data_IF_465424194748
#
_entry.id   IF_465424194748
#
_cell.length_a   1.000
_cell.length_b   1.000
_cell.length_c   1.000
_cell.angle_alpha   90.00
_cell.angle_beta   90.00
_cell.angle_gamma   90.00
#
_symmetry.space_group_name_H-M   'P 1'
#
loop_
_entity.id
_entity.type
_entity.pdbx_description
1 polymer ?
#
# COMPACT_ATOMS: atom_id res chain seq x y z
N UNK A 1 -2.13 5.72 16.90
CA UNK A 1 -1.24 6.61 16.06
C UNK A 1 -2.39 7.05 14.99
N UNK A 2 -3.07 6.28 14.26
CA UNK A 2 -3.98 6.81 13.24
C UNK A 2 -4.80 8.00 13.71
N UNK A 3 -5.32 7.94 14.85
CA UNK A 3 -5.96 9.09 15.28
C UNK A 3 -5.12 10.23 15.25
N UNK A 4 -3.95 10.29 15.78
CA UNK A 4 -3.11 11.35 16.26
C UNK A 4 -2.84 11.66 14.81
N UNK A 5 -2.34 11.30 14.18
CA UNK A 5 -2.63 10.99 12.05
C UNK A 5 -3.08 12.57 11.90
N UNK A 6 -4.67 11.92 12.20
CA UNK A 6 -5.66 12.67 11.44
C UNK A 6 -5.87 14.01 12.15
N UNK A 7 -5.87 13.68 13.10
CA UNK A 7 -5.77 14.65 14.01
C UNK A 7 -4.84 16.30 14.02
N UNK A 8 -3.72 16.04 13.23
CA UNK A 8 -2.77 16.73 13.23
C UNK A 8 -2.01 16.78 11.58
N UNK A 9 -3.32 16.20 10.88
CA UNK A 9 -3.15 16.29 9.49
C UNK A 9 -3.19 17.28 9.07
N UNK A 10 -4.09 18.38 9.60
CA UNK A 10 -4.13 20.10 9.06
C UNK A 10 -4.43 19.94 7.46
N UNK A 11 -5.31 19.05 7.26
CA UNK A 11 -6.42 19.40 6.24
C UNK A 11 -7.87 19.90 6.59
N UNK A 12 -7.98 20.73 6.18
CA UNK A 12 -9.69 21.75 6.08
C UNK A 12 -10.41 20.43 6.31
N UNK A 13 -10.17 19.55 6.01
CA UNK A 13 -11.31 18.63 6.39
C UNK A 13 -10.97 18.32 7.43
N UNK A 14 -9.79 17.68 8.00
CA UNK A 14 -9.53 16.93 9.54
C UNK A 14 -9.98 18.00 10.37
N UNK A 15 -9.75 19.54 10.06
CA UNK A 15 -10.20 20.80 11.17
C UNK A 15 -11.32 21.06 10.97
N UNK A 16 -12.53 20.48 10.30
CA UNK A 16 -14.11 20.33 10.50
C UNK A 16 -14.57 19.24 11.40
N UNK A 17 -13.83 18.23 11.60
CA UNK A 17 -14.20 16.99 12.55
C UNK A 17 -14.11 17.20 13.88
N UNK A 18 -15.30 16.78 14.54
CA UNK A 18 -14.78 16.50 16.10
C UNK A 18 -14.11 15.34 16.60
N UNK A 19 -13.52 15.52 17.77
CA UNK A 19 -12.51 14.46 18.51
C UNK A 19 -13.31 13.19 18.21
N UNK A 20 -14.78 12.95 18.62
CA UNK A 20 -15.53 11.58 18.46
C UNK A 20 -15.62 11.05 16.78
N UNK A 21 -15.45 11.91 15.66
CA UNK A 21 -15.64 11.94 14.41
C UNK A 21 -14.07 11.33 13.93
N UNK A 22 -13.05 11.86 14.32
CA UNK A 22 -12.05 11.37 13.97
C UNK A 22 -11.76 10.25 15.08
N UNK A 23 -12.03 9.88 15.74
CA UNK A 23 -11.78 8.14 16.64
C UNK A 23 -12.38 7.24 16.00
N UNK A 24 -13.78 7.83 15.20
CA UNK A 24 -14.50 6.87 15.00
C UNK A 24 -13.84 6.47 13.20
N UNK A 25 -13.36 7.65 12.54
CA UNK A 25 -12.69 7.05 11.20
C UNK A 25 -11.35 6.49 11.42
N UNK A 26 -11.01 6.87 12.36
CA UNK A 26 -9.71 6.11 12.79
C UNK A 26 -9.68 4.57 12.97
N UNK A 27 -10.52 4.49 13.94
CA UNK A 27 -10.94 3.32 14.42
C UNK A 27 -11.49 2.01 12.97
N UNK A 28 -12.40 2.97 11.93
CA UNK A 28 -13.01 2.37 10.80
C UNK A 28 -11.64 2.04 9.79
N UNK A 29 -10.86 2.94 9.53
CA UNK A 29 -9.61 2.51 8.45
C UNK A 29 -9.08 1.51 8.97
N UNK A 30 -8.36 2.02 10.48
CA UNK A 30 -7.40 0.69 11.12
C UNK A 30 -8.23 -0.46 10.63
N UNK A 31 -9.25 -1.11 11.22
CA UNK A 31 -9.89 -2.29 11.06
C UNK A 31 -9.87 -2.97 9.54
N UNK A 32 -10.51 -2.09 8.85
CA UNK A 32 -10.45 -2.24 7.31
C UNK A 32 -9.21 -1.97 6.46
N UNK A 33 -8.62 -1.04 7.18
CA UNK A 33 -6.77 -1.43 6.47
C UNK A 33 -5.86 -2.86 6.75
N UNK A 34 -6.33 -3.31 8.57
CA UNK A 34 -5.88 -4.32 8.89
C UNK A 34 -6.42 -5.60 7.85
N UNK A 35 -7.90 -5.52 7.81
CA UNK A 35 -8.86 -6.72 7.60
C UNK A 35 -8.07 -6.90 6.04
N UNK A 36 -7.81 -5.92 5.21
CA UNK A 36 -7.28 -5.25 3.61
C UNK A 36 -8.76 -5.36 2.96
N UNK A 37 -9.79 -4.59 3.81
CA UNK A 37 -11.18 -4.57 3.00
C UNK A 37 -11.30 -3.25 2.44
N UNK A 38 -10.41 -2.29 2.88
CA UNK A 38 -10.88 -1.13 2.09
C UNK A 38 -11.84 -0.07 1.67
N UNK A 39 -12.94 -0.68 2.66
CA UNK A 39 -13.81 0.36 3.08
C UNK A 39 -13.60 1.62 3.77
N UNK A 40 -13.87 2.54 2.88
CA UNK A 40 -13.66 4.11 3.73
C UNK A 40 -15.26 4.43 4.35
N UNK A 41 -15.13 5.38 5.06
CA UNK A 41 -15.92 6.68 5.57
C UNK A 41 -16.14 7.95 5.09
N UNK A 42 -15.53 8.21 4.23
CA UNK A 42 -15.55 8.98 3.28
C UNK A 42 -15.43 8.30 1.80
N UNK A 43 -15.76 9.63 0.87
CA UNK A 43 -16.91 9.36 -0.58
C UNK A 43 -15.10 9.04 -1.18
N UNK A 44 -13.80 10.13 -1.38
CA UNK A 44 -12.78 10.21 -1.51
C UNK A 44 -11.76 9.09 -0.96
N UNK A 45 -11.85 8.29 -0.37
CA UNK A 45 -10.92 7.16 0.44
C UNK A 45 -10.15 7.82 1.40
N UNK A 46 -8.87 7.30 1.65
CA UNK A 46 -7.96 8.13 2.33
C UNK A 46 -7.33 9.83 1.24
N UNK A 47 -7.09 9.72 0.40
CA UNK A 47 -7.30 11.08 -0.70
C UNK A 47 -7.98 12.02 0.18
N UNK A 48 -9.08 11.96 0.40
CA UNK A 48 -9.74 13.05 1.79
C UNK A 48 -9.24 13.98 2.59
N UNK A 49 -8.29 13.34 3.04
CA UNK A 49 -7.34 13.66 4.09
C UNK A 49 -6.07 14.47 3.54
N UNK A 50 -5.82 14.00 2.13
CA UNK A 50 -4.57 14.61 2.02
C UNK A 50 -3.25 14.28 2.65
N UNK A 51 -3.37 13.79 3.12
CA UNK A 51 -2.05 13.69 4.49
C UNK A 51 -0.69 12.72 4.36
N UNK A 52 0.23 12.85 3.96
CA UNK A 52 1.83 12.08 4.22
C UNK A 52 1.36 11.13 5.38
N UNK A 53 1.09 11.54 6.53
CA UNK A 53 0.97 11.11 8.03
C UNK A 53 0.30 10.11 8.16
N UNK A 54 -1.29 10.37 7.47
CA UNK A 54 -2.52 9.34 7.65
C UNK A 54 -2.11 7.91 6.53
N UNK A 55 -1.42 8.65 5.52
CA UNK A 55 -0.97 7.65 4.54
C UNK A 55 0.65 6.75 4.97
N UNK A 56 1.24 7.23 5.60
CA UNK A 56 2.48 6.17 6.03
C UNK A 56 2.24 5.47 7.95
N UNK A 57 0.66 6.22 8.01
CA UNK A 57 0.19 5.16 9.47
C UNK A 57 -0.78 3.62 9.00
N UNK A 58 -1.11 3.94 7.99
CA UNK A 58 -1.81 2.99 6.96
C UNK A 58 -1.40 2.04 6.76
N UNK A 59 -0.14 2.45 5.94
CA UNK A 59 0.85 1.89 4.94
C UNK A 59 1.31 0.23 6.15
N UNK A 60 1.99 0.08 7.31
CA UNK A 60 2.22 -0.98 8.21
C UNK A 60 1.02 -1.53 8.50
N UNK A 61 0.05 -1.04 8.89
CA UNK A 61 -1.66 -1.53 8.99
C UNK A 61 -1.83 -2.73 8.12
N UNK A 62 -1.95 -2.15 6.81
CA UNK A 62 -2.10 -2.98 5.64
C UNK A 62 -1.44 -4.28 5.30
N UNK A 63 0.30 -3.51 5.49
CA UNK A 63 1.22 -4.87 5.64
C UNK A 63 1.42 -5.77 6.21
N UNK A 64 0.73 -5.37 7.43
CA UNK A 64 -0.10 -6.54 8.43
C UNK A 64 -0.83 -7.66 8.35
N UNK A 65 -1.77 -6.89 7.59
CA UNK A 65 -3.11 -7.66 7.09
C UNK A 65 -2.66 -8.59 6.06
N UNK A 66 -1.49 -8.59 5.47
CA UNK A 66 -1.08 -9.07 4.16
C UNK A 66 0.11 -10.51 4.69
N UNK A 67 0.22 -10.35 5.95
CA UNK A 67 1.46 -11.50 6.42
C UNK A 67 0.12 -12.99 7.43
N UNK A 68 0.86 -14.10 6.87
CA UNK A 68 0.05 -14.85 7.53
C UNK A 68 -0.40 -14.97 9.32
N UNK A 69 -1.53 -15.06 9.54
CA UNK A 69 -1.99 -14.74 11.42
C UNK A 69 -1.03 -16.06 12.03
N UNK A 70 -0.80 -16.98 11.07
CA UNK A 70 0.03 -18.07 12.18
C UNK A 70 1.57 -17.56 12.39
N UNK A 71 2.14 -16.69 11.51
CA UNK A 71 3.64 -15.74 11.57
C UNK A 71 3.37 -14.69 12.72
N UNK A 72 2.32 -14.26 12.70
CA UNK A 72 1.97 -13.00 13.95
C UNK A 72 2.00 -13.84 14.87
N UNK A 73 1.41 -15.00 15.51
CA UNK A 73 1.41 -15.86 16.49
C UNK A 73 2.43 -16.14 17.08
N UNK A 74 3.48 -16.68 16.30
CA UNK A 74 4.58 -17.18 16.62
C UNK A 74 5.52 -16.01 17.10
N UNK A 75 5.69 -14.50 16.76
CA UNK A 75 6.22 -13.56 16.60
C UNK A 75 6.02 -13.18 18.02
N UNK A 76 4.57 -13.08 17.91
CA UNK A 76 4.06 -12.35 19.78
C UNK A 76 4.29 -13.42 20.76
N UNK A 77 4.16 -14.70 20.64
CA UNK A 77 4.60 -15.66 21.64
C UNK A 77 5.99 -16.07 21.68
N UNK A 78 6.89 -15.64 20.67
CA UNK A 78 8.93 -16.07 21.41
C UNK A 78 8.87 -14.74 21.03
N UNK A 79 8.56 -13.83 21.13
CA UNK A 79 9.51 -12.34 20.69
C UNK A 79 10.25 -12.04 19.75
N UNK A 80 10.27 -13.30 18.87
CA UNK A 80 11.34 -13.82 17.98
C UNK A 80 10.91 -13.08 16.04
N UNK A 81 11.17 -11.79 15.97
CA UNK A 81 10.79 -11.19 14.52
C UNK A 81 11.47 -12.20 13.38
N UNK A 82 12.32 -12.56 13.57
CA UNK A 82 13.45 -13.32 13.09
C UNK A 82 11.74 -13.86 12.00
N UNK A 83 11.58 -14.64 12.32
CA UNK A 83 10.29 -15.37 11.39
C UNK A 83 9.72 -14.73 10.84
N UNK A 84 9.36 -13.47 10.75
CA UNK A 84 8.81 -12.68 9.83
C UNK A 84 9.65 -12.80 8.47
N UNK A 85 11.06 -12.79 8.67
CA UNK A 85 12.20 -13.03 7.46
C UNK A 85 12.37 -14.59 6.82
N UNK A 86 11.96 -15.48 7.87
CA UNK A 86 12.18 -16.85 7.66
C UNK A 86 11.54 -17.62 6.98
N UNK A 87 10.43 -16.96 7.01
CA UNK A 87 8.61 -17.69 6.18
C UNK A 87 9.02 -17.19 5.26
N UNK A 88 8.83 -18.04 4.37
CA UNK A 88 9.02 -17.77 2.30
C UNK A 88 7.89 -16.79 2.07
N UNK A 89 6.33 -17.21 2.02
CA UNK A 89 5.75 -16.14 1.85
C UNK A 89 6.16 -14.56 2.14
N UNK A 90 6.07 -14.81 3.34
CA UNK A 90 6.62 -12.90 3.57
C UNK A 90 7.78 -12.53 3.31
N UNK A 91 8.70 -13.41 2.98
CA UNK A 91 9.55 -12.84 2.21
C UNK A 91 9.32 -12.29 0.86
N UNK A 92 8.58 -13.27 0.00
CA UNK A 92 8.46 -12.95 -1.13
C UNK A 92 7.37 -11.54 -0.97
N UNK A 93 6.22 -11.66 -0.26
CA UNK A 93 5.99 -10.61 -0.01
C UNK A 93 6.44 -8.99 0.02
N UNK A 94 7.26 -9.39 1.02
CA UNK A 94 8.25 -7.70 1.13
C UNK A 94 8.80 -7.55 -0.27
N UNK A 95 9.54 -8.50 -0.93
CA UNK A 95 9.81 -8.84 -2.25
C UNK A 95 9.42 -8.00 -3.44
N UNK A 96 7.86 -7.94 -2.92
CA UNK A 96 7.03 -8.05 -4.48
C UNK A 96 6.68 -6.69 -4.17
N UNK A 97 6.37 -6.02 -2.41
CA UNK A 97 6.44 -4.52 -2.19
C UNK A 97 7.49 -3.95 -2.44
N UNK A 98 8.46 -3.97 -2.21
CA UNK A 98 10.09 -3.02 -2.69
C UNK A 98 9.69 -2.99 -4.08
N UNK A 99 10.19 -3.97 -4.67
CA UNK A 99 10.35 -4.26 -6.23
C UNK A 99 9.02 -3.19 -6.84
N UNK A 100 7.78 -3.57 -6.30
CA UNK A 100 6.85 -3.00 -7.30
C UNK A 100 6.82 -0.95 -6.80
N UNK A 101 6.87 -1.12 -5.48
CA UNK A 101 6.93 0.32 -5.22
C UNK A 101 8.42 1.15 -6.34
N UNK A 102 9.37 0.82 -6.47
CA UNK A 102 10.34 0.93 -7.46
C UNK A 102 9.94 0.87 -8.48
N UNK A 103 9.33 0.14 -9.18
CA UNK A 103 9.08 -0.09 -10.78
C UNK A 103 7.97 1.04 -10.66
N UNK A 104 6.84 0.87 -10.34
CA UNK A 104 6.14 2.07 -10.69
C UNK A 104 6.13 3.69 -10.04
N UNK A 105 7.17 3.55 -9.15
CA UNK A 105 7.43 4.72 -8.55
C UNK A 105 8.62 5.66 -10.52
N UNK A 106 9.50 4.54 -10.47
CA UNK A 106 10.24 5.22 -11.65
C UNK A 106 9.02 5.24 -12.87
N UNK A 107 8.47 4.83 -12.92
CA UNK A 107 7.35 4.89 -14.16
C UNK A 107 6.44 5.96 -14.77
N UNK A 108 5.87 6.20 -13.04
CA UNK A 108 5.53 7.99 -12.44
C UNK A 108 5.93 8.55 -12.55
N UNK A 109 7.10 8.73 -12.56
CA UNK A 109 8.19 9.85 -12.30
C UNK A 109 8.65 10.18 -13.99
N UNK A 110 8.96 8.97 -14.75
CA UNK A 110 8.91 9.22 -16.10
C UNK A 110 7.65 9.64 -17.01
N UNK A 111 6.68 9.51 -16.22
CA UNK A 111 5.72 10.18 -16.77
C UNK A 111 5.22 11.09 -16.74
N UNK A 112 5.67 11.93 -15.45
CA UNK A 112 5.72 13.56 -15.34
C UNK A 112 5.21 14.38 -16.01
N UNK A 113 6.47 14.20 -17.35
CA UNK A 113 6.27 14.91 -18.74
C UNK A 113 5.95 14.70 -19.45
N UNK A 114 4.64 13.71 -19.64
CA UNK A 114 3.78 13.46 -20.94
C UNK A 114 2.40 13.28 -20.01
N UNK A 115 2.11 13.36 -19.24
CA UNK A 115 0.70 13.41 -18.49
C UNK A 115 0.39 14.62 -17.58
N UNK A 116 0.27 15.83 -18.41
CA UNK A 116 0.00 16.74 -17.22
C UNK A 116 -0.79 16.68 -16.28
N UNK A 117 -0.88 17.01 -14.98
CA UNK A 117 -2.29 17.11 -14.22
C UNK A 117 -2.31 15.46 -13.65
N UNK A 118 -1.48 14.67 -13.36
CA UNK A 118 -1.63 13.14 -13.12
C UNK A 118 -1.17 13.15 -11.80
N UNK A 119 -0.28 14.22 -11.26
CA UNK A 119 0.39 14.48 -9.99
C UNK A 119 -0.04 16.12 -9.59
N UNK A 120 -0.55 16.60 -8.18
CA UNK A 120 -0.80 17.68 -7.96
C UNK A 120 0.10 17.78 -6.56
N UNK A 121 1.17 19.25 -6.46
CA UNK A 121 1.99 19.17 -5.34
C UNK A 121 1.29 19.42 -3.90
N UNK A 122 1.73 17.96 -3.42
CA UNK A 122 1.70 18.40 -1.90
C UNK A 122 2.12 20.03 -1.18
N UNK A 123 0.66 20.68 -0.76
CA UNK A 123 1.21 21.73 0.43
C UNK A 123 1.66 21.61 1.31
N UNK A 124 2.07 19.77 1.53
CA UNK A 124 1.75 19.28 2.80
C UNK A 124 3.78 19.21 3.00
N UNK A 125 4.15 18.85 2.30
CA UNK A 125 5.93 18.57 2.47
C UNK A 125 6.63 20.19 2.21
N UNK A 126 7.20 20.38 3.75
CA UNK A 126 7.37 21.51 3.51
C UNK A 126 9.13 21.54 3.37
N UNK A 127 9.69 20.43 3.04
CA UNK A 127 10.95 20.63 2.93
C UNK A 127 11.52 19.93 1.62
N UNK A 128 12.10 20.32 0.24
CA UNK A 128 12.92 20.16 -0.32
C UNK A 128 13.50 18.56 -0.38
N UNK A 129 13.47 17.40 -0.57
CA UNK A 129 14.35 16.21 -0.30
C UNK A 129 15.42 16.76 -1.50
N UNK A 130 16.73 17.01 -1.21
CA UNK A 130 18.09 17.20 -2.09
C UNK A 130 17.81 16.13 -3.54
N UNK A 131 16.99 16.15 -4.42
CA UNK A 131 16.95 15.51 -5.55
C UNK A 131 15.89 15.44 -6.11
N UNK A 132 14.69 15.46 -5.51
CA UNK A 132 13.35 15.49 -5.68
C UNK A 132 12.37 17.07 -5.53
N UNK A 133 12.03 17.15 -6.81
CA UNK A 133 10.58 18.35 -6.80
C UNK A 133 9.69 17.63 -6.19
N UNK A 134 8.26 18.93 -5.46
CA UNK A 134 7.31 18.27 -4.79
C UNK A 134 6.56 17.34 -5.51
N UNK A 135 6.74 17.62 -6.69
CA UNK A 135 5.46 16.67 -7.62
C UNK A 135 5.93 15.52 -7.92
N UNK A 136 7.53 14.85 -8.15
CA UNK A 136 8.25 14.15 -8.29
C UNK A 136 7.86 13.38 -6.82
N UNK A 137 8.05 13.80 -5.72
CA UNK A 137 7.82 13.53 -4.19
C UNK A 137 6.30 12.84 -4.03
N UNK A 138 5.57 13.69 -4.37
CA UNK A 138 3.66 12.80 -4.17
C UNK A 138 4.20 12.09 -5.64
N UNK A 139 4.30 11.86 -6.54
CA UNK A 139 4.51 10.83 -7.61
C UNK A 139 5.35 9.21 -6.92
N UNK A 140 6.19 9.70 -6.13
CA UNK A 140 7.28 8.55 -5.01
C UNK A 140 5.67 8.23 -4.13
N UNK A 141 5.11 9.42 -3.50
CA UNK A 141 4.40 9.14 -2.05
C UNK A 141 2.94 8.41 -2.84
N UNK A 142 2.51 8.72 -3.60
CA UNK A 142 1.04 8.49 -4.36
C UNK A 142 1.44 6.51 -5.21
N UNK A 143 2.35 6.05 -6.16
CA UNK A 143 2.94 5.21 -6.31
C UNK A 143 3.07 4.14 -4.99
N UNK A 144 3.93 4.32 -4.09
CA UNK A 144 4.16 3.64 -2.84
C UNK A 144 2.84 3.16 -2.21
N UNK A 145 1.74 4.21 -2.10
CA UNK A 145 0.52 3.86 -0.98
C UNK A 145 -0.31 3.14 -1.91
N UNK A 146 -0.60 3.42 -3.49
CA UNK A 146 -1.24 2.63 -4.41
C UNK A 146 -0.51 1.45 -4.19
N UNK A 147 0.86 0.86 -4.25
CA UNK A 147 1.19 -0.56 -4.84
C UNK A 147 1.04 -1.08 -3.34
N UNK A 148 1.49 -0.49 -2.47
CA UNK A 148 1.16 -2.08 -0.86
C UNK A 148 -0.80 -1.78 -1.05
N UNK A 149 -1.15 -0.59 -1.46
CA UNK A 149 -3.19 -0.97 -0.91
C UNK A 149 -3.57 -1.98 -2.20
N UNK A 150 -2.98 -1.63 -3.28
CA UNK A 150 -3.06 -3.12 -4.51
C UNK A 150 -2.28 -4.06 -3.84
N UNK A 151 -1.29 -4.48 -3.37
CA UNK A 151 -1.13 -5.59 -3.51
C UNK A 151 -1.15 -6.16 -2.07
N UNK A 152 -1.77 -5.51 -1.46
CA UNK A 152 -2.45 -6.19 -0.43
C UNK A 152 -3.51 -6.39 -0.50
N UNK A 153 -4.54 -5.95 -1.65
CA UNK A 153 -5.80 -6.09 -1.88
C UNK A 153 -6.89 -5.44 -0.94
N UNK A 154 -5.98 -4.68 -0.18
CA UNK A 154 -7.07 -3.40 0.43
C UNK A 154 -8.10 -2.33 -0.20
N UNK A 155 -7.65 -1.88 -1.36
CA UNK A 155 -7.89 -0.89 -2.27
C UNK A 155 -8.35 0.47 -1.58
N UNK A 156 -7.57 0.93 -0.86
CA UNK A 156 -7.29 2.22 -0.36
C UNK A 156 -7.11 3.04 -1.17
N UNK A 157 -7.22 4.36 -1.57
CA UNK A 157 -7.45 5.02 -2.58
C UNK A 157 -6.86 6.31 -1.92
N UNK A 158 -5.53 7.33 -2.29
CA UNK A 158 -4.47 8.59 -2.03
C UNK A 158 -4.34 9.14 -2.98
N UNK A 159 -4.68 8.77 -4.10
CA UNK A 159 -4.39 9.55 -5.41
C UNK A 159 -5.29 9.10 -6.84
N UNK A 160 -5.68 10.21 -7.41
CA UNK A 160 -6.70 9.75 -8.72
C UNK A 160 -5.71 8.85 -10.01
N UNK A 161 -5.70 7.37 -9.58
CA UNK A 161 -5.28 6.36 -10.62
C UNK A 161 -5.38 6.67 -12.34
N UNK A 162 -6.97 7.26 -12.51
CA UNK A 162 -7.30 7.37 -13.44
C UNK A 162 -6.96 8.04 -14.17
N UNK A 163 -5.89 9.33 -13.61
CA UNK A 163 -5.04 10.36 -14.56
C UNK A 163 -3.85 9.93 -14.95
N UNK A 164 -3.01 8.30 -14.15
CA UNK A 164 -2.28 7.50 -14.58
C UNK A 164 -1.87 7.22 -15.92
N UNK A 165 -0.68 7.26 -16.61
CA UNK A 165 -0.46 6.40 -17.79
C UNK A 165 -1.21 4.92 -18.02
N UNK A 166 -1.42 4.25 -18.85
CA UNK A 166 -2.07 3.09 -18.89
C UNK A 166 -1.05 1.76 -18.94
N UNK A 167 -0.01 1.96 -18.77
CA UNK A 167 1.45 1.19 -17.92
C UNK A 167 1.50 1.57 -16.42
N UNK A 168 1.10 2.50 -15.68
CA UNK A 168 0.76 2.67 -14.61
C UNK A 168 -0.44 1.41 -13.70
N UNK A 169 -1.47 1.90 -14.25
CA UNK A 169 -2.96 0.85 -14.64
C UNK A 169 -2.78 -0.11 -14.55
N UNK A 170 -2.19 -1.05 -15.42
CA UNK A 170 -1.94 -2.24 -16.13
C UNK A 170 -0.75 -2.71 -14.79
N UNK A 171 -0.20 -1.67 -14.50
CA UNK A 171 0.94 -2.59 -13.14
C UNK A 171 0.15 -2.79 -11.57
N UNK A 172 -1.00 -1.65 -11.28
CA UNK A 172 -1.93 -1.60 -10.45
C UNK A 172 -2.51 -2.68 -10.14
N UNK A 173 -3.27 -3.31 -11.67
CA UNK A 173 -4.53 -3.91 -11.36
C UNK A 173 -3.95 -5.49 -11.43
N UNK A 174 -2.51 -5.75 -11.99
CA UNK A 174 -1.54 -6.71 -12.16
C UNK A 174 -1.47 -6.73 -10.68
N UNK A 175 -0.61 -6.16 -9.82
CA UNK A 175 -1.09 -6.52 -8.45
C UNK A 175 -2.03 -6.73 -7.25
N UNK A 176 -2.93 -6.21 -8.09
CA UNK A 176 -4.49 -6.32 -7.45
C UNK A 176 -4.84 -8.29 -7.28
N UNK A 177 -4.67 -8.42 -8.66
CA UNK A 177 -4.76 -10.13 -8.92
C UNK A 177 -3.39 -11.31 -8.21
N UNK A 178 -2.53 -10.50 -7.39
CA UNK A 178 -1.49 -10.84 -6.88
C UNK A 178 -2.11 -11.08 -5.42
N UNK A 179 -2.30 -12.10 -4.90
CA UNK A 179 -2.33 -11.72 -3.36
C UNK A 179 -1.20 -12.03 -2.05
N UNK A 180 -2.02 -11.82 -1.06
CA UNK A 180 -0.70 -11.77 0.06
C UNK A 180 -0.65 -13.53 0.47
N UNK A 181 0.10 -13.95 2.07
CA UNK A 181 0.64 -15.25 2.20
C UNK A 181 -1.07 -15.72 2.11
N UNK A 182 -0.76 -16.89 2.01
CA UNK A 182 -1.70 -17.80 2.68
C UNK A 182 -2.23 -17.77 4.16
N UNK A 183 -3.62 -17.72 4.65
CA UNK A 183 -3.36 -17.43 5.83
C UNK A 183 -3.51 -15.96 6.72
N UNK A 184 -3.56 -15.14 5.70
CA UNK A 184 -3.51 -13.89 5.67
C UNK A 184 -5.18 -13.15 5.25
N UNK A 185 -5.96 -11.69 5.89
CA UNK A 185 -7.10 -11.22 5.13
C UNK A 185 -6.78 -11.48 3.82
N UNK A 186 -5.83 -10.81 3.08
CA UNK A 186 -5.88 -10.56 1.38
C UNK A 186 -6.32 -11.48 0.52
N UNK A 187 -7.19 -11.01 -0.46
CA UNK A 187 -7.54 -11.94 -1.47
C UNK A 187 -6.41 -12.44 -2.54
N UNK A 188 -6.96 -12.47 -4.02
CA UNK A 188 -6.10 -12.94 -4.88
C UNK A 188 -5.39 -14.07 -4.52
N UNK A 189 -4.34 -14.13 -5.94
CA UNK A 189 -3.56 -15.22 -5.74
C UNK A 189 -2.55 -15.73 -4.74
N UNK A 190 -2.84 -16.61 -3.87
CA UNK A 190 -1.92 -16.39 -2.55
C UNK A 190 -0.42 -16.72 -3.26
N UNK A 191 0.84 -15.89 -2.44
CA UNK A 191 2.22 -16.22 -2.84
C UNK A 191 2.50 -17.67 -3.11
N UNK A 192 2.13 -18.15 -2.36
CA UNK A 192 2.45 -19.66 -2.21
C UNK A 192 1.66 -20.89 -3.62
N UNK A 193 0.61 -19.65 -4.01
CA UNK A 193 0.31 -21.25 -5.14
C UNK A 193 1.03 -20.85 -6.29
N UNK A 194 1.35 -19.16 -6.63
CA UNK A 194 2.03 -18.65 -7.98
C UNK A 194 3.53 -19.12 -7.34
N UNK A 195 4.02 -19.84 -6.53
CA UNK A 195 5.28 -19.99 -6.58
C UNK A 195 5.27 -21.61 -6.68
N UNK A 196 4.49 -21.96 -6.55
CA UNK A 196 4.52 -23.79 -6.60
C UNK A 196 3.92 -24.04 -8.12
N UNK A 197 3.28 -22.91 -8.64
CA UNK A 197 2.70 -23.05 -10.28
C UNK A 197 4.08 -22.85 -10.92
N UNK A 198 5.55 -21.92 -10.26
CA UNK A 198 6.08 -21.35 -11.11
C UNK A 198 7.15 -22.58 -11.09
N UNK A 199 7.39 -23.05 -9.88
CA UNK A 199 8.18 -24.27 -9.74
C UNK A 199 7.68 -25.38 -10.70
N UNK A 200 6.24 -25.92 -10.55
CA UNK A 200 6.36 -26.57 -11.58
C UNK A 200 6.38 -27.28 -13.36
N UNK A 201 6.18 -24.79 -13.61
CA UNK A 201 6.55 -25.09 -14.90
C UNK A 201 7.51 -25.21 -15.16
N UNK A 202 8.58 -24.66 -14.14
CA UNK A 202 10.49 -24.67 -14.51
C UNK A 202 10.36 -26.15 -14.42
N UNK A 203 10.07 -27.34 -13.68
CA UNK A 203 10.33 -28.86 -13.40
C UNK A 203 9.82 -29.63 -14.88
N UNK A 204 8.64 -29.21 -15.45
CA UNK A 204 8.27 -29.44 -16.52
C UNK A 204 9.35 -29.06 -17.85
N UNK A 205 9.46 -28.07 -17.72
CA UNK A 205 10.54 -27.69 -18.89
C UNK A 205 11.82 -28.32 -18.85
N UNK A 206 12.65 -28.76 -18.16
CA UNK A 206 13.79 -29.66 -17.58
C UNK A 206 13.40 -30.52 -17.32
N UNK A 207 12.58 -31.02 -18.04
CA UNK A 207 12.83 -32.90 -18.14
C UNK A 207 12.08 -32.92 -19.85
N UNK A 208 12.53 -32.06 -20.79
CA UNK A 208 12.10 -31.75 -22.37
C UNK A 208 13.56 -31.46 -22.59
#
# INVERSE_FOLDING_TARGET
LLFVAISVSGSTYSESLTPGEIAWQALNHAMTGLTTGGFSVTDNSIATYGSPLVEATLLPIMILGAIAFPIHYIVLKDWNVHELVADLQTRWLFALLGIGVIVLSIQNLVSIQTTPGAFTPSSFIPYPVPFLDGIQLDAVRDSTFQWVSALTCTGFQSAPIGRWIAGAKVMVVGAMVLGGAAGSTVGGIKIIRGYTVGRGIAWQFSRV
#
